data_IF_546766974830
#
_entry.id   IF_546766974830
#
_cell.length_a   1.000
_cell.length_b   1.000
_cell.length_c   1.000
_cell.angle_alpha   90.00
_cell.angle_beta   90.00
_cell.angle_gamma   90.00
#
_symmetry.space_group_name_H-M   'P 1'
#
loop_
_entity.id
_entity.type
_entity.pdbx_description
1 polymer ?
#
# COMPACT_ATOMS: atom_id res chain seq x y z
N UNK A 1 25.25 -47.65 -47.99
CA UNK A 1 26.33 -46.86 -48.31
C UNK A 1 26.79 -46.55 -46.75
N UNK A 2 27.41 -47.52 -46.16
CA UNK A 2 29.04 -47.57 -45.84
C UNK A 2 29.69 -46.05 -45.36
N UNK A 3 30.54 -45.88 -44.38
CA UNK A 3 30.89 -46.89 -43.39
C UNK A 3 31.78 -46.30 -42.74
N UNK A 4 31.65 -46.61 -41.39
CA UNK A 4 32.83 -47.19 -40.13
C UNK A 4 33.99 -45.70 -40.39
N UNK A 5 34.58 -45.84 -39.38
CA UNK A 5 34.90 -46.44 -37.48
C UNK A 5 35.96 -45.97 -36.65
N UNK A 6 35.66 -46.06 -35.65
CA UNK A 6 36.43 -46.53 -34.60
C UNK A 6 38.30 -45.90 -34.56
N UNK A 7 38.44 -45.42 -33.10
CA UNK A 7 39.09 -46.24 -31.84
C UNK A 7 39.34 -45.21 -30.90
N UNK A 8 39.34 -45.19 -29.96
CA UNK A 8 39.78 -46.51 -28.97
C UNK A 8 40.46 -46.15 -28.34
N UNK A 9 41.07 -46.24 -26.93
CA UNK A 9 42.00 -46.55 -26.11
C UNK A 9 42.72 -45.05 -25.50
N UNK A 10 42.49 -45.18 -24.08
CA UNK A 10 42.93 -46.36 -22.97
C UNK A 10 43.92 -45.21 -21.86
N UNK A 11 43.68 -45.59 -20.67
CA UNK A 11 44.25 -45.70 -19.32
C UNK A 11 45.47 -44.92 -18.84
N UNK A 12 45.77 -44.10 -17.98
CA UNK A 12 45.87 -45.23 -16.96
C UNK A 12 46.35 -43.93 -15.58
N UNK A 13 45.77 -44.39 -14.04
CA UNK A 13 46.12 -44.30 -12.83
C UNK A 13 47.30 -44.02 -12.81
N UNK A 14 47.43 -43.11 -11.12
CA UNK A 14 48.39 -42.86 -10.50
C UNK A 14 48.75 -41.81 -9.09
N UNK A 15 48.12 -42.24 -7.92
CA UNK A 15 48.12 -42.67 -6.57
C UNK A 15 49.32 -42.08 -6.08
N UNK A 16 49.18 -41.17 -4.52
CA UNK A 16 49.96 -41.38 -3.74
C UNK A 16 51.31 -40.02 -3.64
N UNK A 17 51.43 -39.33 -2.73
CA UNK A 17 52.20 -39.61 -1.26
C UNK A 17 51.86 -38.41 -0.41
N UNK A 18 51.75 -38.79 0.92
CA UNK A 18 52.17 -37.59 1.97
C UNK A 18 53.77 -37.20 1.98
N UNK A 19 53.78 -36.09 2.35
CA UNK A 19 54.70 -36.11 3.43
C UNK A 19 54.29 -34.21 4.15
N UNK A 20 54.51 -34.71 5.47
CA UNK A 20 54.02 -34.07 6.73
C UNK A 20 55.59 -33.40 6.95
N UNK A 21 55.86 -32.32 7.07
CA UNK A 21 56.95 -31.55 8.38
C UNK A 21 56.32 -30.29 9.20
N UNK A 22 56.27 -30.62 10.28
CA UNK A 22 56.20 -29.68 11.62
C UNK A 22 57.49 -28.68 11.56
N UNK A 23 56.98 -27.29 12.22
CA UNK A 23 57.28 -26.59 13.16
C UNK A 23 58.70 -25.75 13.03
N UNK A 24 58.62 -24.37 12.85
CA UNK A 24 59.37 -23.54 14.33
C UNK A 24 59.00 -22.34 14.07
N UNK A 25 58.70 -21.45 15.32
CA UNK A 25 58.07 -20.15 15.34
C UNK A 25 59.25 -18.77 14.90
N UNK A 26 58.20 -17.84 14.89
CA UNK A 26 58.84 -16.61 15.21
C UNK A 26 58.33 -15.45 14.85
N UNK A 27 57.62 -14.48 15.75
CA UNK A 27 57.41 -12.89 15.63
C UNK A 27 56.29 -12.23 15.29
N UNK A 28 55.43 -11.97 15.98
CA UNK A 28 54.76 -10.77 16.21
C UNK A 28 55.24 -9.49 15.59
N UNK A 29 54.58 -8.67 15.05
CA UNK A 29 53.65 -7.72 15.59
C UNK A 29 52.29 -7.67 15.18
N UNK A 30 51.35 -6.99 15.62
CA UNK A 30 49.68 -7.32 15.13
C UNK A 30 49.54 -5.87 14.31
N UNK A 31 49.01 -6.06 13.83
CA UNK A 31 48.46 -4.75 13.19
C UNK A 31 47.04 -4.79 13.09
N UNK A 32 45.93 -4.70 14.16
CA UNK A 32 45.15 -4.50 14.33
C UNK A 32 44.03 -3.56 13.32
N UNK A 33 43.82 -4.20 12.25
CA UNK A 33 42.33 -3.40 11.52
C UNK A 33 41.29 -4.26 12.02
N UNK A 34 40.37 -3.57 13.25
CA UNK A 34 39.00 -3.59 13.01
C UNK A 34 38.46 -3.11 12.12
N UNK A 35 37.79 -3.52 11.30
CA UNK A 35 36.97 -2.87 10.21
C UNK A 35 35.73 -4.25 10.80
N UNK A 36 35.03 -3.00 11.06
CA UNK A 36 33.95 -3.58 11.90
C UNK A 36 33.04 -4.21 10.39
N UNK A 37 32.62 -5.08 10.57
CA UNK A 37 31.38 -6.25 9.97
C UNK A 37 29.99 -5.90 10.85
N UNK A 38 29.88 -4.62 10.58
CA UNK A 38 28.26 -4.20 11.22
C UNK A 38 27.32 -4.90 10.07
N UNK A 39 27.32 -6.22 10.31
CA UNK A 39 26.57 -7.13 9.65
C UNK A 39 24.80 -6.57 9.89
N UNK A 40 24.08 -6.12 8.88
CA UNK A 40 23.03 -5.74 8.59
C UNK A 40 22.05 -5.73 9.68
N UNK A 41 21.68 -5.69 10.46
CA UNK A 41 20.73 -5.72 11.50
C UNK A 41 19.44 -5.63 10.88
N UNK A 42 18.69 -7.23 10.30
CA UNK A 42 17.43 -6.85 9.42
C UNK A 42 16.38 -5.80 10.56
N UNK A 43 15.12 -5.71 10.04
CA UNK A 43 14.34 -4.65 10.46
C UNK A 43 13.67 -5.18 11.57
N UNK A 44 14.34 -4.58 13.05
CA UNK A 44 14.16 -4.80 14.21
C UNK A 44 12.16 -5.17 14.68
N UNK A 45 12.07 -6.17 15.25
CA UNK A 45 10.80 -6.81 15.50
C UNK A 45 9.74 -5.51 15.64
N UNK A 46 10.70 -4.52 16.41
CA UNK A 46 9.87 -3.18 16.98
C UNK A 46 9.03 -2.49 15.57
N UNK A 47 9.66 -2.29 14.27
CA UNK A 47 8.84 -1.76 13.07
C UNK A 47 7.81 -2.29 12.60
N UNK A 48 8.04 -3.69 12.24
CA UNK A 48 6.40 -4.32 11.95
C UNK A 48 5.47 -4.36 13.39
N UNK A 49 5.87 -4.19 14.31
CA UNK A 49 4.83 -3.76 15.43
C UNK A 49 3.89 -2.11 15.21
N UNK A 50 4.72 -1.48 14.87
CA UNK A 50 3.89 0.33 14.14
C UNK A 50 2.87 -0.29 13.37
N UNK A 51 3.34 -1.53 12.39
CA UNK A 51 2.34 -1.78 11.54
C UNK A 51 0.62 -1.87 12.16
N UNK A 52 0.51 -2.81 13.40
CA UNK A 52 -0.48 -3.33 13.92
C UNK A 52 -1.59 -2.23 14.40
N UNK A 53 -1.10 -1.48 14.85
CA UNK A 53 -2.57 -0.21 15.16
C UNK A 53 -2.62 0.82 13.80
N UNK A 54 -1.56 0.88 12.98
CA UNK A 54 -1.80 1.69 11.51
C UNK A 54 -2.67 1.15 10.29
N UNK A 55 -2.65 -0.41 10.82
CA UNK A 55 -2.85 -0.83 9.34
C UNK A 55 -3.30 -2.83 10.03
N UNK A 56 -5.01 -2.93 10.14
CA UNK A 56 -5.88 -3.68 10.40
C UNK A 56 -5.42 -5.12 9.77
N UNK A 57 -6.16 -4.62 8.73
CA UNK A 57 -6.28 -5.82 7.25
C UNK A 57 -4.86 -5.71 6.84
N UNK A 58 -3.71 -4.63 6.46
CA UNK A 58 -2.51 -5.08 5.72
C UNK A 58 -1.47 -5.80 6.83
N UNK A 59 -1.67 -5.31 7.97
CA UNK A 59 -0.66 -6.06 8.57
C UNK A 59 -0.70 -7.69 8.52
N UNK A 60 -1.58 -8.07 8.34
CA UNK A 60 -1.94 -10.14 8.58
C UNK A 60 -0.94 -10.11 6.69
N UNK A 61 -1.27 -9.38 5.74
CA UNK A 61 -1.16 -10.04 4.52
C UNK A 61 0.33 -9.73 4.81
N UNK A 62 1.25 -8.18 5.02
CA UNK A 62 2.56 -8.12 5.57
C UNK A 62 3.02 -8.95 6.01
N UNK A 63 2.61 -9.74 6.78
CA UNK A 63 2.82 -10.53 8.42
C UNK A 63 3.22 -12.16 7.33
N UNK A 64 2.56 -12.47 6.51
CA UNK A 64 2.38 -13.49 5.47
C UNK A 64 3.52 -13.58 4.79
N UNK A 65 3.58 -12.06 4.11
CA UNK A 65 4.73 -12.29 2.88
C UNK A 65 6.70 -13.13 3.52
N UNK A 66 7.24 -13.65 2.58
CA UNK A 66 8.48 -13.83 2.86
C UNK A 66 9.45 -12.74 3.32
N UNK A 67 10.46 -13.03 3.44
CA UNK A 67 11.09 -11.96 4.73
C UNK A 67 11.93 -10.89 3.40
N UNK A 68 12.13 -11.62 2.36
CA UNK A 68 12.89 -10.98 1.83
C UNK A 68 11.71 -9.43 0.70
N UNK A 69 10.27 -9.98 1.03
CA UNK A 69 9.58 -9.18 0.51
C UNK A 69 8.91 -8.33 1.34
N UNK A 70 9.21 -8.66 3.09
CA UNK A 70 8.45 -8.07 4.06
C UNK A 70 8.73 -6.82 4.31
N UNK A 71 10.25 -6.72 4.44
CA UNK A 71 11.18 -5.32 4.86
C UNK A 71 10.43 -4.33 3.52
N UNK A 72 10.74 -4.51 2.28
CA UNK A 72 10.60 -3.39 1.63
C UNK A 72 8.77 -2.59 1.43
N UNK A 73 8.34 -3.57 1.48
CA UNK A 73 6.74 -3.65 1.16
C UNK A 73 5.98 -3.06 2.96
N UNK A 74 6.45 -3.13 4.01
CA UNK A 74 6.81 -2.53 5.63
C UNK A 74 6.71 -1.19 5.06
N UNK A 75 8.10 -0.87 4.79
CA UNK A 75 8.77 0.12 4.58
C UNK A 75 7.69 1.19 4.29
N UNK A 76 7.68 0.68 2.63
CA UNK A 76 6.77 1.46 1.79
C UNK A 76 5.35 2.22 2.42
N UNK A 77 4.48 1.03 2.80
CA UNK A 77 3.40 0.94 3.75
C UNK A 77 3.68 2.50 4.86
N UNK A 78 4.70 1.80 5.59
CA UNK A 78 4.76 2.60 6.72
C UNK A 78 4.91 4.50 6.01
N UNK A 79 5.76 4.92 5.49
CA UNK A 79 5.85 5.44 4.57
C UNK A 79 5.08 6.68 4.22
N UNK A 80 4.29 5.68 3.43
CA UNK A 80 2.81 5.84 2.46
C UNK A 80 1.85 6.65 4.03
N UNK A 81 1.87 5.72 4.69
CA UNK A 81 0.66 5.96 6.39
C UNK A 81 1.08 7.31 6.75
N UNK A 82 2.33 7.66 7.17
CA UNK A 82 2.86 8.41 7.79
C UNK A 82 2.48 9.95 6.52
N UNK A 83 2.77 9.31 5.38
CA UNK A 83 2.28 10.64 4.04
C UNK A 83 0.69 11.06 4.43
N UNK A 84 -0.26 10.42 4.44
CA UNK A 84 -1.61 10.01 4.59
C UNK A 84 -1.90 10.99 6.12
N UNK A 85 -1.23 10.95 7.27
CA UNK A 85 -1.42 11.11 8.28
C UNK A 85 -1.30 13.07 8.10
N UNK A 86 -0.21 13.10 7.73
CA UNK A 86 -0.02 14.70 7.45
C UNK A 86 -0.89 15.48 6.21
N UNK A 87 -1.83 14.45 5.05
CA UNK A 87 -2.60 15.19 4.22
C UNK A 87 -3.35 15.11 5.04
N UNK A 88 -3.97 14.16 5.74
CA UNK A 88 -5.22 14.40 6.32
C UNK A 88 -5.80 14.90 7.72
N UNK A 89 -4.64 15.64 8.18
CA UNK A 89 -4.30 16.48 9.34
C UNK A 89 -4.96 17.65 9.60
N UNK A 90 -6.20 17.53 10.35
CA UNK A 90 -6.77 18.85 10.42
C UNK A 90 -6.49 20.02 11.45
N UNK A 91 -5.67 19.25 11.70
CA UNK A 91 -4.72 20.50 12.89
C UNK A 91 -4.01 21.61 12.08
N UNK A 92 -3.80 21.69 10.70
CA UNK A 92 -3.53 22.23 9.91
C UNK A 92 -4.04 23.42 9.22
N UNK A 93 -3.80 24.27 8.21
CA UNK A 93 -4.42 24.49 7.16
C UNK A 93 -3.70 23.96 5.53
N UNK A 94 -4.61 23.86 5.04
CA UNK A 94 -4.27 23.34 3.29
C UNK A 94 -2.83 23.35 3.28
N UNK A 95 -2.49 24.75 3.17
CA UNK A 95 -0.85 24.67 2.45
C UNK A 95 0.71 24.69 3.67
N UNK A 96 -0.09 24.52 5.00
CA UNK A 96 1.17 23.60 5.96
C UNK A 96 1.30 22.84 5.79
N UNK A 97 -0.22 21.40 4.94
CA UNK A 97 -0.22 20.06 5.04
C UNK A 97 0.93 20.16 3.74
N UNK A 98 0.28 20.60 2.75
CA UNK A 98 0.93 21.00 1.60
C UNK A 98 3.01 20.78 2.19
N UNK A 99 3.49 21.86 2.13
CA UNK A 99 4.84 22.26 2.82
C UNK A 99 5.14 20.76 3.72
N UNK A 100 4.20 20.70 4.39
CA UNK A 100 5.22 19.47 4.84
C UNK A 100 5.11 18.03 4.34
N UNK A 101 4.73 18.00 3.55
CA UNK A 101 4.21 16.90 2.48
C UNK A 101 5.32 16.98 1.66
N UNK A 102 5.74 18.05 1.07
CA UNK A 102 7.07 18.77 0.37
C UNK A 102 8.21 17.59 1.26
N UNK A 103 8.15 19.01 2.19
CA UNK A 103 9.13 18.22 3.22
C UNK A 103 9.40 16.75 3.61
N UNK A 104 8.79 16.26 3.43
CA UNK A 104 8.61 14.48 3.93
C UNK A 104 9.11 13.86 2.34
N UNK A 105 8.17 14.14 1.53
CA UNK A 105 9.26 13.63 0.17
C UNK A 105 10.71 14.19 -0.16
N UNK A 106 10.92 15.33 0.03
CA UNK A 106 12.07 15.64 -0.10
C UNK A 106 13.28 14.87 1.62
N UNK A 107 12.54 14.39 2.31
CA UNK A 107 13.28 13.88 3.48
C UNK A 107 13.62 12.08 3.32
N UNK A 108 12.17 11.50 2.31
CA UNK A 108 12.30 10.02 1.50
C UNK A 108 13.54 9.96 0.40
N UNK A 109 13.47 11.08 -0.35
CA UNK A 109 14.30 11.39 -1.53
C UNK A 109 16.27 11.47 -0.57
N UNK A 110 15.91 11.42 0.60
CA UNK A 110 17.67 11.98 1.32
C UNK A 110 17.87 13.30 1.66
N UNK A 111 17.48 14.42 1.15
CA UNK A 111 17.58 15.70 0.52
C UNK A 111 17.24 16.41 1.90
N UNK A 112 16.08 16.06 2.93
CA UNK A 112 15.86 16.51 4.48
C UNK A 112 16.09 15.77 5.62
N UNK A 113 17.34 16.39 6.31
CA UNK A 113 17.37 15.11 7.64
C UNK A 113 16.59 16.41 8.61
N UNK A 114 15.91 17.56 8.86
CA UNK A 114 15.18 17.82 9.54
C UNK A 114 13.62 17.72 9.62
N UNK A 115 13.46 16.99 9.02
CA UNK A 115 11.70 16.49 8.94
C UNK A 115 11.14 16.55 10.31
N UNK A 116 11.96 15.43 11.11
CA UNK A 116 11.34 14.54 12.36
C UNK A 116 11.23 15.63 13.64
N UNK A 117 11.92 17.50 13.39
CA UNK A 117 11.50 18.00 13.98
C UNK A 117 10.27 18.88 13.73
N UNK A 118 9.94 19.07 12.34
CA UNK A 118 8.73 19.58 11.76
C UNK A 118 7.89 18.22 12.29
N UNK A 119 7.61 17.30 12.34
CA UNK A 119 6.24 16.46 12.44
C UNK A 119 6.49 16.14 14.07
N UNK A 120 7.28 16.42 14.75
CA UNK A 120 7.13 16.89 16.49
C UNK A 120 6.73 18.18 16.39
N UNK A 121 6.69 18.94 16.15
CA UNK A 121 5.53 20.27 16.00
C UNK A 121 4.61 19.90 15.79
N UNK A 122 3.97 19.04 14.51
CA UNK A 122 2.40 18.48 14.58
C UNK A 122 2.22 18.34 15.36
N UNK A 123 2.59 17.34 16.01
CA UNK A 123 2.10 16.13 17.34
C UNK A 123 1.63 17.24 18.74
N UNK A 124 2.70 18.62 18.72
CA UNK A 124 2.69 19.51 19.46
C UNK A 124 1.22 20.57 19.47
N UNK A 125 1.59 21.27 18.45
CA UNK A 125 0.11 21.70 18.01
C UNK A 125 -1.18 20.94 18.35
N UNK A 126 -1.41 19.85 18.48
CA UNK A 126 -2.71 19.08 18.66
C UNK A 126 -2.88 18.72 20.01
N UNK A 127 -1.99 19.03 21.22
CA UNK A 127 -2.05 18.73 22.30
C UNK A 127 -2.54 20.13 23.07
N UNK A 128 -2.47 21.47 22.46
CA UNK A 128 -2.62 22.78 22.73
C UNK A 128 -4.44 22.98 22.42
N UNK A 129 -4.67 22.71 20.90
CA UNK A 129 -6.52 22.53 20.71
C UNK A 129 -6.96 22.00 21.20
N UNK A 130 -6.58 20.64 22.48
CA UNK A 130 -7.83 19.98 22.65
C UNK A 130 -8.08 20.35 23.94
N UNK A 131 -7.35 21.27 24.60
CA UNK A 131 -7.24 22.42 26.10
C UNK A 131 -8.44 23.35 26.08
N UNK A 132 -8.30 24.08 24.70
CA UNK A 132 -9.45 25.22 24.64
C UNK A 132 -10.77 24.83 24.34
N UNK A 133 -11.09 23.33 23.61
CA UNK A 133 -12.85 22.56 23.89
C UNK A 133 -13.42 22.49 25.19
N UNK A 134 -12.66 22.36 26.03
CA UNK A 134 -13.05 21.42 27.03
C UNK A 134 -14.54 22.87 27.78
N UNK A 135 -14.27 23.61 27.49
CA UNK A 135 -15.60 24.73 28.06
C UNK A 135 -16.92 24.88 27.18
N UNK A 136 -17.41 23.96 26.33
CA UNK A 136 -18.62 24.22 26.23
C UNK A 136 -19.49 22.48 26.23
N UNK A 137 -20.31 22.51 27.35
CA UNK A 137 -21.28 21.67 27.63
C UNK A 137 -22.36 21.45 26.90
N UNK A 138 -21.92 20.44 25.59
CA UNK A 138 -22.86 20.56 24.45
C UNK A 138 -22.53 19.27 23.94
N UNK A 139 -23.37 18.04 23.76
CA UNK A 139 -23.33 16.73 23.76
C UNK A 139 -22.42 16.64 22.60
N UNK A 140 -21.42 16.06 22.78
CA UNK A 140 -20.92 16.04 21.29
C UNK A 140 -21.49 14.80 20.67
N UNK A 141 -21.20 15.25 19.01
CA UNK A 141 -21.84 13.91 18.05
C UNK A 141 -20.49 13.87 17.67
N UNK A 142 -21.33 12.36 16.88
CA UNK A 142 -20.43 11.61 16.46
C UNK A 142 -18.92 11.62 15.25
N UNK A 143 -19.51 12.90 15.21
CA UNK A 143 -18.22 13.76 14.23
C UNK A 143 -17.29 14.15 14.89
N UNK A 144 -17.24 14.60 16.43
CA UNK A 144 -16.72 15.36 17.40
C UNK A 144 -15.32 14.65 18.01
N UNK A 145 -15.92 13.33 17.27
CA UNK A 145 -14.47 12.22 18.00
C UNK A 145 -13.93 11.86 17.10
N UNK A 146 -13.79 12.08 15.36
CA UNK A 146 -12.60 11.64 14.63
C UNK A 146 -11.64 12.66 14.72
N UNK A 147 -11.92 13.99 14.77
CA UNK A 147 -10.82 14.97 14.93
C UNK A 147 -9.43 14.82 15.27
N UNK A 148 -9.10 13.71 16.21
CA UNK A 148 -7.48 13.68 16.89
C UNK A 148 -6.92 12.60 15.93
N UNK A 149 -5.44 12.56 16.28
CA UNK A 149 -4.64 11.49 15.75
C UNK A 149 -4.89 10.42 16.58
N UNK A 150 -4.72 9.16 16.25
CA UNK A 150 -4.34 8.10 16.95
C UNK A 150 -3.86 7.71 17.41
N UNK A 151 -3.85 7.15 18.99
CA UNK A 151 -2.35 6.59 19.28
C UNK A 151 -1.17 6.01 18.51
N UNK A 152 -1.67 5.27 17.75
CA UNK A 152 -0.93 4.53 16.41
C UNK A 152 -0.65 5.30 15.16
N UNK A 153 -1.36 6.31 15.09
CA UNK A 153 -0.13 7.53 13.78
C UNK A 153 0.47 8.26 14.90
N UNK A 154 0.60 8.63 16.11
CA UNK A 154 1.54 9.29 16.89
C UNK A 154 2.62 8.62 16.96
N UNK A 155 2.42 7.57 17.22
CA UNK A 155 3.36 6.25 17.41
C UNK A 155 4.60 6.45 16.35
N UNK A 156 3.35 6.21 15.03
CA UNK A 156 3.73 6.45 13.46
C UNK A 156 4.85 7.82 13.63
N UNK A 157 4.40 8.87 13.26
CA UNK A 157 5.10 10.57 13.36
C UNK A 157 6.33 10.04 14.47
N UNK A 158 6.10 9.72 15.68
CA UNK A 158 7.11 9.80 16.30
C UNK A 158 8.20 8.91 15.66
N UNK A 159 8.06 7.75 15.13
CA UNK A 159 9.17 7.12 14.55
C UNK A 159 9.25 7.58 13.36
N UNK A 160 8.67 8.47 12.61
CA UNK A 160 9.38 8.87 10.97
C UNK A 160 11.01 8.47 10.71
N UNK A 161 11.68 9.20 11.70
CA UNK A 161 13.24 9.38 11.31
C UNK A 161 13.57 7.81 11.31
N UNK A 162 13.11 6.95 12.23
CA UNK A 162 13.72 5.81 12.61
C UNK A 162 13.49 5.05 11.19
N UNK A 163 11.92 4.85 10.60
CA UNK A 163 11.32 4.43 9.37
C UNK A 163 12.29 5.23 7.89
N UNK A 164 12.94 6.21 7.88
CA UNK A 164 13.50 7.10 7.29
C UNK A 164 15.02 6.60 7.19
N UNK A 165 15.51 6.19 8.46
CA UNK A 165 16.80 5.64 8.49
C UNK A 165 16.87 3.90 8.12
N UNK A 166 15.67 3.52 8.41
CA UNK A 166 15.43 1.78 8.07
C UNK A 166 15.51 1.92 6.00
N UNK A 167 15.05 3.03 5.42
CA UNK A 167 15.12 2.73 4.08
C UNK A 167 16.17 2.76 3.33
N UNK A 168 16.99 3.37 3.78
CA UNK A 168 18.61 3.61 3.85
C UNK A 168 19.44 2.28 3.86
N UNK A 169 19.06 1.43 4.66
CA UNK A 169 19.47 0.28 4.60
C UNK A 169 19.29 -0.92 3.95
N UNK A 170 18.35 -0.68 3.12
CA UNK A 170 17.35 -1.42 1.42
C UNK A 170 18.59 -1.37 0.86
N UNK A 171 18.22 -2.60 0.14
CA UNK A 171 19.23 -2.83 -1.16
C UNK A 171 18.78 -1.41 -2.01
N UNK A 172 19.71 -0.94 -2.84
CA UNK A 172 20.09 0.42 -3.81
C UNK A 172 18.35 0.12 -4.67
N UNK A 173 18.05 -0.69 -5.31
CA UNK A 173 17.07 -1.09 -5.90
C UNK A 173 15.91 -0.81 -5.05
N UNK A 174 15.59 -1.37 -4.01
CA UNK A 174 14.35 -1.26 -3.28
C UNK A 174 14.38 0.33 -3.20
N UNK A 175 15.27 0.50 -2.57
CA UNK A 175 15.62 2.03 -2.03
C UNK A 175 14.96 2.99 -3.43
N UNK A 176 15.39 2.86 -4.85
CA UNK A 176 14.54 3.30 -5.80
C UNK A 176 13.14 3.04 -5.98
N UNK A 177 12.56 1.92 -5.57
CA UNK A 177 11.55 1.55 -6.39
C UNK A 177 10.69 2.09 -4.94
N UNK A 178 10.55 2.20 -3.71
CA UNK A 178 9.84 2.81 -2.56
C UNK A 178 10.29 4.24 -2.75
N UNK A 179 11.24 5.29 -3.47
CA UNK A 179 11.37 6.46 -3.30
C UNK A 179 10.48 7.02 -4.69
N UNK A 180 10.56 6.46 -5.87
CA UNK A 180 9.18 6.11 -6.85
C UNK A 180 7.63 6.08 -6.46
N UNK A 181 7.80 5.24 -5.92
CA UNK A 181 6.53 5.07 -5.16
C UNK A 181 5.71 5.87 -4.57
N UNK A 182 6.68 6.91 -3.77
CA UNK A 182 6.33 7.87 -2.36
C UNK A 182 5.83 8.80 -3.32
N UNK A 183 6.99 8.88 -4.14
CA UNK A 183 6.83 10.68 -5.13
C UNK A 183 5.88 10.79 -6.02
N UNK A 184 5.03 9.74 -6.31
CA UNK A 184 3.50 9.40 -7.20
C UNK A 184 2.97 9.49 -6.16
N UNK A 185 2.69 9.05 -4.38
CA UNK A 185 1.57 9.33 -4.06
C UNK A 185 1.79 10.39 -3.12
N UNK A 186 2.74 10.79 -2.53
CA UNK A 186 2.64 12.19 -2.23
C UNK A 186 2.32 13.43 -3.32
N UNK A 187 2.71 12.97 -4.28
CA UNK A 187 2.30 14.23 -5.75
C UNK A 187 0.57 14.10 -5.16
N UNK A 188 -0.17 12.96 -5.73
CA UNK A 188 -1.59 13.12 -5.70
C UNK A 188 -2.34 13.43 -4.10
N UNK A 189 -1.49 13.14 -3.11
CA UNK A 189 -1.96 14.11 -1.91
C UNK A 189 -2.10 15.55 -1.80
N UNK A 190 -0.80 15.79 -2.66
CA UNK A 190 -0.57 17.09 -2.46
C UNK A 190 -1.53 17.99 -3.80
N UNK A 191 -1.58 16.98 -4.85
CA UNK A 191 -2.95 17.90 -5.67
C UNK A 191 -4.46 17.61 -5.14
N UNK A 192 -4.53 16.63 -4.53
CA UNK A 192 -6.10 16.52 -3.52
C UNK A 192 -6.07 17.89 -2.54
N UNK A 193 -4.88 18.05 -1.68
CA UNK A 193 -5.02 19.31 -0.51
C UNK A 193 -5.40 20.59 -1.55
N UNK A 194 -4.60 20.68 -2.73
CA UNK A 194 -4.91 22.04 -3.79
C UNK A 194 -6.25 22.09 -4.23
N UNK A 195 -6.91 20.69 -4.95
CA UNK A 195 -8.19 20.62 -5.10
C UNK A 195 -9.20 21.34 -4.27
N UNK A 196 -9.38 20.73 -3.34
CA UNK A 196 -9.93 20.63 -2.11
C UNK A 196 -10.27 21.89 -1.50
N UNK A 197 -9.18 22.97 -1.83
CA UNK A 197 -9.27 23.98 -0.79
C UNK A 197 -10.14 25.02 -0.91
N UNK A 198 -10.75 25.44 -2.04
CA UNK A 198 -11.89 25.90 -2.46
C UNK A 198 -13.08 26.32 -2.02
N UNK A 199 -13.37 24.41 -1.26
CA UNK A 199 -14.55 23.94 -0.47
C UNK A 199 -15.18 22.97 -1.97
N UNK A 200 -16.76 22.52 -1.63
CA UNK A 200 -17.16 21.54 -2.94
C UNK A 200 -16.94 21.69 -3.97
N UNK A 201 -16.03 20.52 -4.67
CA UNK A 201 -15.97 20.32 -5.98
C UNK A 201 -16.20 19.49 -6.49
N UNK A 202 -16.03 18.97 -7.66
CA UNK A 202 -16.08 18.11 -8.04
C UNK A 202 -14.58 17.57 -9.29
N UNK A 203 -14.18 16.05 -9.81
CA UNK A 203 -13.26 15.60 -10.51
C UNK A 203 -14.25 16.16 -12.20
N UNK A 204 -13.34 16.45 -13.10
CA UNK A 204 -13.53 17.24 -14.10
C UNK A 204 -14.39 16.43 -15.28
N UNK A 205 -13.82 14.98 -15.23
CA UNK A 205 -14.23 14.05 -16.03
C UNK A 205 -13.80 12.77 -15.52
N UNK A 206 -14.36 11.51 -16.04
CA UNK A 206 -13.98 10.08 -15.70
C UNK A 206 -12.14 9.70 -15.82
N UNK A 207 -11.31 10.76 -16.91
CA UNK A 207 -10.28 10.36 -16.86
C UNK A 207 -9.58 11.00 -15.74
N UNK A 208 -9.64 12.07 -14.92
CA UNK A 208 -9.31 12.64 -14.03
C UNK A 208 -9.64 11.52 -12.77
N UNK A 209 -10.34 10.91 -12.65
CA UNK A 209 -11.03 10.12 -11.63
C UNK A 209 -9.63 9.12 -11.93
N UNK A 210 -9.43 8.03 -12.95
CA UNK A 210 -8.95 7.04 -13.28
C UNK A 210 -7.31 7.69 -13.06
N UNK A 211 -6.93 8.64 -13.41
CA UNK A 211 -5.22 9.25 -13.12
C UNK A 211 -5.24 9.49 -11.38
N UNK A 212 -6.06 10.20 -10.66
CA UNK A 212 -6.35 10.41 -9.27
C UNK A 212 -6.20 9.00 -8.56
N UNK A 213 -6.71 7.64 -9.34
CA UNK A 213 -6.78 6.29 -8.61
C UNK A 213 -5.29 5.86 -9.08
N UNK A 214 -5.23 6.27 -10.39
CA UNK A 214 -3.36 5.82 -10.41
C UNK A 214 -2.29 6.09 -9.49
N UNK A 215 -2.29 7.59 -9.25
CA UNK A 215 -1.79 7.95 -8.21
C UNK A 215 -1.55 7.48 -6.94
N UNK A 216 -2.55 7.59 -6.85
CA UNK A 216 -2.33 6.94 -4.74
C UNK A 216 -2.73 5.41 -4.82
N UNK A 217 -3.05 4.83 -5.73
CA UNK A 217 -3.21 3.32 -5.58
C UNK A 217 -2.99 2.20 -6.31
N UNK A 218 -2.89 2.52 -7.97
CA UNK A 218 -2.77 1.72 -9.19
C UNK A 218 -0.58 1.76 -9.27
N UNK A 219 -0.04 2.73 -8.69
CA UNK A 219 1.21 2.99 -8.64
C UNK A 219 1.76 2.04 -7.66
N UNK A 220 0.97 1.38 -6.43
CA UNK A 220 1.63 0.62 -5.45
C UNK A 220 1.43 -0.71 -5.96
N UNK A 221 0.23 -0.91 -7.09
CA UNK A 221 0.28 -2.21 -8.00
C UNK A 221 1.75 -2.32 -8.77
N UNK A 222 1.95 -1.40 -8.84
CA UNK A 222 3.11 -1.40 -10.05
C UNK A 222 4.37 -1.64 -9.25
N UNK A 223 4.60 -1.06 -7.95
CA UNK A 223 5.39 -1.38 -7.11
C UNK A 223 5.42 -2.71 -6.42
N UNK A 224 4.25 -2.86 -6.30
CA UNK A 224 4.25 -4.72 -5.42
C UNK A 224 5.04 -5.70 -7.07
N UNK A 225 4.23 -5.43 -8.06
CA UNK A 225 4.73 -6.21 -9.29
C UNK A 225 6.12 -6.24 -9.24
N UNK A 226 6.89 -5.07 -9.03
CA UNK A 226 8.20 -4.93 -9.64
C UNK A 226 9.55 -5.62 -8.36
N UNK A 227 8.80 -5.68 -7.53
CA UNK A 227 9.72 -6.01 -5.97
C UNK A 227 8.93 -7.66 -6.07
N UNK A 228 7.98 -7.95 -6.53
CA UNK A 228 7.78 -9.72 -6.81
C UNK A 228 8.82 -10.41 -7.60
N UNK A 229 8.63 -9.58 -8.99
CA UNK A 229 9.60 -10.25 -9.84
C UNK A 229 10.99 -10.17 -9.65
N UNK A 230 11.43 -9.09 -9.04
CA UNK A 230 12.72 -9.57 -8.67
C UNK A 230 13.06 -10.01 -7.48
N UNK A 231 12.57 -10.52 -6.32
CA UNK A 231 12.25 -10.62 -5.19
C UNK A 231 12.16 -12.48 -5.23
N UNK A 232 11.66 -12.92 -5.89
CA UNK A 232 10.50 -13.99 -5.50
C UNK A 232 10.59 -14.91 -6.84
N UNK A 233 11.62 -15.75 -6.74
CA UNK A 233 11.89 -16.69 -7.74
C UNK A 233 10.25 -17.50 -7.74
N UNK A 234 10.39 -17.75 -9.24
CA UNK A 234 8.92 -18.44 -10.05
C UNK A 234 7.81 -17.92 -9.64
N UNK A 235 8.21 -16.33 -9.79
CA UNK A 235 6.71 -15.65 -9.33
C UNK A 235 5.40 -15.98 -9.53
N UNK A 236 5.70 -16.02 -11.02
CA UNK A 236 4.45 -16.31 -12.51
C UNK A 236 5.33 -16.74 -13.16
N UNK A 237 4.29 -17.43 -14.26
CA UNK A 237 4.76 -17.69 -16.27
C UNK A 237 4.14 -16.40 -16.73
N UNK A 238 3.52 -15.53 -15.96
CA UNK A 238 3.18 -14.30 -17.78
C UNK A 238 4.10 -13.34 -17.36
N UNK A 239 3.95 -12.43 -18.53
CA UNK A 239 5.26 -11.44 -18.74
C UNK A 239 5.18 -10.71 -17.75
N UNK A 240 5.94 -9.84 -17.27
CA UNK A 240 5.79 -8.39 -16.12
C UNK A 240 5.10 -8.02 -16.73
N UNK A 241 5.04 -7.23 -17.99
CA UNK A 241 4.07 -6.16 -18.54
C UNK A 241 2.68 -6.43 -18.49
N UNK A 242 2.18 -8.02 -18.63
CA UNK A 242 0.73 -8.51 -18.17
C UNK A 242 0.51 -8.24 -16.65
N UNK A 243 1.56 -8.45 -16.13
CA UNK A 243 1.13 -8.42 -14.55
C UNK A 243 1.39 -6.92 -13.98
N UNK A 244 2.25 -5.69 -14.48
CA UNK A 244 1.64 -4.60 -14.30
C UNK A 244 0.81 -4.10 -14.36
N UNK A 245 0.22 -4.40 -15.73
CA UNK A 245 -1.28 -4.19 -16.17
C UNK A 245 -2.69 -4.07 -15.06
N UNK A 246 -2.20 -5.32 -14.84
CA UNK A 246 -3.42 -6.08 -14.11
C UNK A 246 -3.00 -5.70 -12.38
N UNK A 247 -1.86 -5.58 -12.09
CA UNK A 247 -1.46 -5.15 -10.55
C UNK A 247 -1.84 -3.72 -10.40
N UNK A 248 -1.98 -2.45 -11.49
CA UNK A 248 -2.41 -1.28 -11.94
C UNK A 248 -4.19 -1.46 -11.85
N UNK A 249 -4.57 -2.26 -12.51
CA UNK A 249 -5.85 -1.94 -12.84
C UNK A 249 -6.38 -2.76 -11.01
N UNK A 250 -5.42 -3.51 -10.86
CA UNK A 250 -6.51 -3.78 -9.47
C UNK A 250 -6.24 -3.01 -8.60
N UNK A 251 -5.32 -2.10 -8.40
CA UNK A 251 -4.69 -0.98 -7.41
C UNK A 251 -5.82 0.22 -7.63
N UNK A 252 -5.94 0.52 -8.78
CA UNK A 252 -7.36 1.33 -9.20
C UNK A 252 -8.33 1.26 -8.53
N UNK A 253 -8.89 -0.36 -8.90
CA UNK A 253 -9.96 -1.19 -8.31
C UNK A 253 -10.48 -0.83 -6.91
N UNK A 254 -9.03 -1.22 -6.08
CA UNK A 254 -9.67 -1.00 -4.80
C UNK A 254 -9.54 0.71 -4.03
N UNK A 255 -8.75 1.33 -4.50
CA UNK A 255 -9.30 2.65 -4.60
C UNK A 255 -10.37 3.22 -4.97
N UNK A 256 -11.14 2.65 -6.19
CA UNK A 256 -12.23 3.02 -6.50
C UNK A 256 -13.60 2.78 -5.24
N UNK A 257 -13.15 1.14 -4.66
CA UNK A 257 -14.18 0.75 -3.78
C UNK A 257 -13.73 1.94 -2.34
N UNK A 258 -13.01 2.28 -2.16
CA UNK A 258 -12.48 3.31 -1.40
C UNK A 258 -13.53 4.80 -1.38
N UNK A 259 -13.59 5.16 -2.58
CA UNK A 259 -13.83 6.06 -3.43
C UNK A 259 -15.29 6.21 -2.90
N UNK A 260 -16.14 5.32 -3.70
CA UNK A 260 -17.60 4.77 -3.33
C UNK A 260 -18.28 4.19 -1.85
N UNK A 261 -17.41 3.58 -0.79
CA UNK A 261 -17.23 3.38 0.18
C UNK A 261 -17.54 5.05 1.38
N UNK A 262 -16.58 5.30 1.21
CA UNK A 262 -16.80 6.89 1.56
C UNK A 262 -17.35 8.39 1.05
N UNK A 263 -17.77 7.68 -0.26
CA UNK A 263 -18.30 8.77 -0.51
C UNK A 263 -19.81 10.28 0.26
N UNK A 264 -20.26 9.57 0.39
CA UNK A 264 -21.08 10.35 1.53
C UNK A 264 -20.10 11.17 3.01
N UNK A 265 -19.36 10.43 3.01
CA UNK A 265 -18.26 11.34 4.13
C UNK A 265 -17.59 12.22 3.49
N UNK A 266 -16.50 11.66 2.39
CA UNK A 266 -16.07 12.86 1.09
C UNK A 266 -16.91 13.99 1.08
N UNK A 267 -17.66 13.83 0.20
CA UNK A 267 -19.05 14.78 -0.39
C UNK A 267 -18.98 16.01 1.12
N UNK A 268 -19.41 15.44 2.12
CA UNK A 268 -19.52 16.49 3.58
C UNK A 268 -18.41 17.14 3.73
N UNK A 269 -17.30 16.60 3.36
CA UNK A 269 -15.65 17.35 3.70
C UNK A 269 -15.16 18.13 2.71
N UNK A 270 -16.28 18.34 1.67
CA UNK A 270 -15.89 19.06 0.44
C UNK A 270 -15.27 18.32 -0.68
N UNK A 271 -15.40 17.66 -0.78
CA UNK A 271 -14.78 16.31 -2.13
C UNK A 271 -15.39 15.60 -2.77
N UNK A 272 -15.85 15.53 -4.15
CA UNK A 272 -16.36 15.40 -4.92
C UNK A 272 -16.04 14.61 -5.86
N UNK A 273 -15.37 12.95 -5.49
CA UNK A 273 -14.75 12.08 -6.41
C UNK A 273 -15.50 11.75 -7.80
N UNK A 274 -16.76 12.02 -7.68
CA UNK A 274 -17.49 11.81 -9.61
C UNK A 274 -17.14 13.09 -10.23
N UNK A 275 -17.66 12.23 -11.41
CA UNK A 275 -16.78 13.39 -12.72
C UNK A 275 -17.73 14.30 -12.66
N UNK A 276 -17.56 15.66 -13.15
CA UNK A 276 -18.74 16.55 -13.12
C UNK A 276 -18.95 17.09 -14.39
N UNK A 277 -18.39 16.05 -15.73
CA UNK A 277 -19.37 16.21 -16.64
C UNK A 277 -20.24 15.42 -16.90
N UNK A 278 -20.54 14.03 -16.07
CA UNK A 278 -21.34 13.42 -15.80
C UNK A 278 -22.41 13.74 -15.12
N UNK A 279 -21.93 14.24 -13.80
CA UNK A 279 -23.22 14.59 -13.39
C UNK A 279 -23.87 15.35 -13.87
N UNK A 280 -23.36 16.61 -14.76
CA UNK A 280 -24.30 17.42 -15.37
C UNK A 280 -24.87 16.85 -16.43
N UNK A 281 -24.31 15.99 -17.18
CA UNK A 281 -25.25 14.94 -18.11
C UNK A 281 -26.46 14.68 -17.72
N UNK A 282 -26.53 14.37 -15.70
CA UNK A 282 -27.76 13.76 -15.12
C UNK A 282 -28.25 15.05 -14.68
N UNK A 283 -27.88 16.10 -15.46
CA UNK A 283 -29.09 17.54 -14.45
C UNK A 283 -28.30 17.64 -13.00
N UNK A 284 -27.09 17.01 -12.28
CA UNK A 284 -26.64 17.25 -10.92
C UNK A 284 -25.30 18.05 -10.91
N UNK A 285 -25.33 18.74 -9.62
CA UNK A 285 -24.54 19.16 -8.74
C UNK A 285 -23.81 18.50 -7.95
N UNK A 286 -22.55 18.61 -7.55
CA UNK A 286 -21.79 17.79 -6.61
C UNK A 286 -22.63 18.10 -5.15
N UNK A 287 -23.40 19.32 -5.14
CA UNK A 287 -23.86 19.47 -3.88
C UNK A 287 -25.38 18.85 -3.95
N UNK A 288 -25.80 18.55 -5.09
CA UNK A 288 -26.86 18.25 -5.16
C UNK A 288 -26.95 16.41 -4.38
N UNK A 289 -25.82 15.62 -4.70
CA UNK A 289 -25.47 14.23 -3.92
C UNK A 289 -25.82 14.47 -2.61
N UNK A 290 -25.67 15.52 -1.53
CA UNK A 290 -25.98 15.22 -0.68
C UNK A 290 -27.32 14.68 0.43
N UNK A 291 -28.40 14.90 -0.65
CA UNK A 291 -29.77 14.67 -0.66
C UNK A 291 -29.65 13.19 -1.07
N UNK A 292 -28.53 12.42 -2.24
CA UNK A 292 -28.69 11.55 -2.56
C UNK A 292 -30.02 11.03 -3.62
N UNK A 293 -29.69 12.00 -4.63
CA UNK A 293 -31.06 12.13 -5.82
C UNK A 293 -31.03 10.88 -6.80
N UNK A 294 -32.39 9.93 -6.80
CA UNK A 294 -32.38 8.85 -7.76
C UNK A 294 -31.68 9.15 -9.14
N UNK A 295 -31.96 10.50 -9.76
CA UNK A 295 -30.70 9.98 -11.14
C UNK A 295 -29.20 10.16 -11.00
N UNK A 296 -28.88 9.82 -9.34
CA UNK A 296 -27.16 9.84 -9.01
C UNK A 296 -27.07 8.17 -9.20
N UNK A 297 -27.96 7.42 -8.88
CA UNK A 297 -27.71 5.70 -9.13
C UNK A 297 -27.44 5.48 -10.08
N UNK A 298 -27.54 5.58 -11.46
CA UNK A 298 -27.03 5.45 -12.63
C UNK A 298 -25.32 5.35 -12.82
N UNK A 299 -24.91 6.91 -12.16
CA UNK A 299 -23.38 7.44 -12.25
C UNK A 299 -23.07 6.47 -11.08
N UNK A 300 -23.58 5.95 -10.04
CA UNK A 300 -23.36 5.31 -8.72
C UNK A 300 -22.54 3.83 -9.76
N UNK A 301 -23.61 2.88 -9.90
CA UNK A 301 -23.47 1.92 -10.63
C UNK A 301 -22.60 1.75 -11.47
N UNK A 302 -22.51 2.45 -12.16
CA UNK A 302 -21.39 2.17 -13.28
C UNK A 302 -19.96 2.44 -12.54
N UNK A 303 -19.66 2.90 -11.57
CA UNK A 303 -18.35 3.50 -10.83
C UNK A 303 -18.53 2.04 -10.23
N UNK A 304 -19.54 1.43 -9.60
CA UNK A 304 -19.48 0.15 -8.97
C UNK A 304 -19.09 -0.63 -9.91
N UNK A 305 -19.22 -0.87 -11.21
CA UNK A 305 -19.16 -1.70 -12.13
C UNK A 305 -17.77 -1.35 -12.49
N UNK A 306 -16.92 -0.38 -12.70
CA UNK A 306 -15.96 0.21 -12.87
C UNK A 306 -14.66 -0.44 -11.69
N UNK A 307 -15.04 -0.06 -10.48
CA UNK A 307 -14.52 -1.01 -9.28
C UNK A 307 -14.14 -2.23 -9.44
N UNK A 308 -15.10 -3.05 -9.88
CA UNK A 308 -15.06 -4.67 -10.17
C UNK A 308 -14.96 -5.36 -10.90
N UNK A 309 -14.60 -4.38 -12.36
CA UNK A 309 -13.54 -4.87 -13.55
C UNK A 309 -12.03 -4.78 -12.77
N UNK A 310 -11.71 -3.60 -11.92
CA UNK A 310 -10.82 -3.65 -11.09
C UNK A 310 -10.30 -4.81 -10.27
N UNK A 311 -11.25 -5.35 -9.31
CA UNK A 311 -11.02 -6.12 -8.32
C UNK A 311 -10.92 -7.22 -9.06
N UNK A 312 -11.59 -7.73 -10.44
CA UNK A 312 -11.42 -8.57 -11.32
C UNK A 312 -9.87 -9.22 -11.90
N UNK A 313 -9.18 -7.87 -12.28
CA UNK A 313 -7.95 -7.92 -12.94
C UNK A 313 -7.02 -8.39 -11.28
N UNK A 314 -7.32 -7.84 -10.16
CA UNK A 314 -6.68 -8.53 -9.30
C UNK A 314 -7.30 -10.07 -8.53
N UNK A 315 -7.81 -10.63 -8.87
CA UNK A 315 -8.26 -12.12 -8.69
C UNK A 315 -7.29 -12.30 -9.96
N UNK A 316 -7.40 -12.13 -11.07
CA UNK A 316 -6.79 -12.97 -11.92
C UNK A 316 -5.34 -12.74 -11.74
N UNK A 317 -4.92 -11.62 -11.51
CA UNK A 317 -3.07 -11.15 -11.42
C UNK A 317 -2.93 -11.89 -9.88
N UNK A 318 -3.69 -12.24 -8.83
CA UNK A 318 -3.33 -13.29 -7.58
C UNK A 318 -3.46 -14.73 -8.01
N UNK A 319 -4.13 -15.23 -8.98
CA UNK A 319 -4.85 -16.43 -9.71
C UNK A 319 -2.90 -17.09 -10.57
N UNK A 320 -2.51 -15.31 -11.49
CA UNK A 320 -1.29 -16.17 -11.68
C UNK A 320 -0.18 -15.81 -10.49
N UNK A 321 -0.23 -15.60 -9.97
CA UNK A 321 1.22 -15.72 -8.69
C UNK A 321 1.30 -17.41 -8.53
N UNK A 322 2.37 -18.29 -8.63
CA UNK A 322 2.78 -19.53 -8.33
C UNK A 322 2.85 -19.52 -6.68
N UNK A 323 3.84 -18.93 -5.68
CA UNK A 323 3.88 -19.02 -4.21
C UNK A 323 2.60 -18.73 -3.96
N UNK A 324 1.94 -19.71 -3.11
CA UNK A 324 0.70 -19.89 -2.68
C UNK A 324 1.03 -18.58 -0.97
N UNK A 325 1.78 -18.21 -0.96
CA UNK A 325 1.72 -17.08 0.49
C UNK A 325 1.23 -16.08 -0.08
N UNK A 326 2.66 -15.77 -1.23
CA UNK A 326 2.31 -14.01 -1.94
C UNK A 326 1.11 -14.26 -2.59
N UNK A 327 0.29 -15.43 -3.08
CA UNK A 327 -1.69 -15.24 -4.02
C UNK A 327 -2.26 -15.03 -2.46
N UNK A 328 -1.99 -15.57 -0.85
CA UNK A 328 -2.92 -15.48 -0.34
C UNK A 328 -3.08 -14.06 0.23
N UNK A 329 -1.72 -13.47 0.23
CA UNK A 329 -1.66 -11.79 0.60
C UNK A 329 -2.23 -10.91 0.18
N UNK A 330 -1.60 -11.40 -1.33
CA UNK A 330 -2.59 -10.74 -2.54
C UNK A 330 -4.34 -10.74 -2.73
N UNK A 331 -4.76 -11.22 -2.81
CA UNK A 331 -6.06 -12.10 -2.61
C UNK A 331 -6.81 -11.41 -1.82
N UNK A 332 -6.48 -11.31 -0.37
CA UNK A 332 -7.29 -11.23 0.58
C UNK A 332 -7.89 -9.41 0.58
N UNK A 333 -6.88 -8.48 -0.19
CA UNK A 333 -7.83 -7.43 0.01
C UNK A 333 -8.51 -7.23 -1.26
N UNK A 334 -8.77 -8.09 -2.24
CA UNK A 334 -9.74 -8.38 -3.53
C UNK A 334 -10.93 -8.71 -2.66
N UNK A 335 -10.47 -9.95 -2.29
CA UNK A 335 -12.08 -10.57 -1.76
C UNK A 335 -12.81 -9.47 -0.53
N UNK A 336 -12.18 -8.58 -0.14
CA UNK A 336 -12.72 -7.58 1.03
C UNK A 336 -13.60 -6.89 0.04
N UNK A 337 -12.78 -6.15 -1.12
CA UNK A 337 -13.53 -4.92 -1.75
C UNK A 337 -14.72 -6.10 -2.83
N UNK A 338 -14.58 -6.78 -3.44
CA UNK A 338 -15.67 -7.76 -3.97
C UNK A 338 -16.85 -7.32 -2.59
N UNK A 339 -17.38 -8.04 -1.72
CA UNK A 339 -17.86 -8.22 -0.51
C UNK A 339 -18.48 -6.58 -0.28
N UNK A 340 -17.39 -5.61 -0.23
CA UNK A 340 -17.89 -4.23 0.02
C UNK A 340 -19.01 -3.87 -1.29
N UNK A 341 -18.41 -3.73 -2.38
CA UNK A 341 -19.41 -3.26 -3.49
C UNK A 341 -20.31 -3.90 -3.67
N UNK A 342 -20.55 -5.33 -3.17
CA UNK A 342 -22.05 -6.15 -2.76
C UNK A 342 -23.23 -5.24 -1.95
N UNK A 343 -22.11 -5.08 -0.87
CA UNK A 343 -22.81 -4.14 0.46
C UNK A 343 -23.09 -2.76 -0.09
N UNK A 344 -22.28 -2.34 -1.18
CA UNK A 344 -22.68 -1.11 -1.65
C UNK A 344 -23.82 -1.19 -2.52
N UNK A 345 -24.17 -2.19 -3.60
CA UNK A 345 -24.96 -2.25 -4.39
C UNK A 345 -26.24 -2.92 -3.59
N UNK A 346 -26.37 -3.50 -2.82
CA UNK A 346 -27.53 -3.57 -1.71
C UNK A 346 -27.91 -2.29 -1.15
N UNK A 347 -27.31 -1.25 -0.43
CA UNK A 347 -27.39 -0.47 -0.12
C UNK A 347 -27.50 0.87 -1.04
N UNK A 348 -27.49 0.72 -2.38
CA UNK A 348 -27.94 1.81 -3.03
C UNK A 348 -27.29 3.51 -3.23
N UNK A 349 -27.76 3.99 -2.82
CA UNK A 349 -27.74 5.25 -2.49
C UNK A 349 -27.51 5.62 -1.17
N UNK A 350 -28.47 4.85 -0.39
CA UNK A 350 -28.09 4.94 1.18
C UNK A 350 -27.12 5.19 1.62
N UNK A 351 -25.77 4.35 1.00
CA UNK A 351 -24.94 4.13 1.18
C UNK A 351 -24.28 5.62 1.53
N UNK A 352 -24.54 6.71 0.85
CA UNK A 352 -24.15 8.27 0.86
C UNK A 352 -24.51 8.34 2.33
N UNK A 353 -25.55 7.95 2.71
CA UNK A 353 -26.02 7.97 4.16
C UNK A 353 -25.71 7.72 5.36
N UNK A 354 -25.18 6.55 4.81
CA UNK A 354 -24.52 5.58 6.10
C UNK A 354 -23.21 4.97 5.83
N UNK A 355 -22.35 4.45 6.98
CA UNK A 355 -21.39 4.32 6.42
C UNK A 355 -21.67 2.67 5.93
N UNK A 356 -20.88 2.06 4.97
CA UNK A 356 -21.41 0.72 4.66
C UNK A 356 -19.64 -0.03 4.95
N UNK A 357 -20.22 -1.40 5.99
CA UNK A 357 -18.63 -2.13 6.63
C UNK A 357 -18.78 -3.01 6.23
N UNK A 358 -18.09 -4.01 6.01
CA UNK A 358 -17.82 -5.77 5.82
C UNK A 358 -17.82 -5.98 7.60
N UNK A 359 -18.41 -6.22 8.11
CA UNK A 359 -18.55 -7.00 9.53
C UNK A 359 -17.10 -8.04 9.81
N UNK A 360 -16.75 -7.55 10.78
CA UNK A 360 -15.23 -8.07 11.11
C UNK A 360 -15.45 -9.86 11.98
N UNK A 361 -16.66 -10.41 11.83
CA UNK A 361 -16.65 -11.80 11.75
C UNK A 361 -16.85 -11.83 10.11
N UNK A 362 -17.35 -11.57 9.10
CA UNK A 362 -16.95 -11.80 7.62
C UNK A 362 -15.55 -11.90 7.33
N UNK A 363 -14.75 -10.83 7.39
CA UNK A 363 -14.11 -10.74 7.28
C UNK A 363 -12.62 -11.34 8.03
N UNK A 364 -12.83 -11.98 9.34
CA UNK A 364 -12.27 -13.05 9.87
C UNK A 364 -12.39 -14.61 9.36
N UNK A 365 -13.73 -14.87 8.59
CA UNK A 365 -14.18 -15.91 7.89
C UNK A 365 -13.27 -16.23 6.71
N UNK A 366 -13.28 -15.01 5.97
CA UNK A 366 -12.69 -14.73 4.58
C UNK A 366 -11.13 -14.84 4.76
N UNK A 367 -10.47 -14.44 6.01
CA UNK A 367 -9.10 -14.79 6.07
C UNK A 367 -8.95 -16.14 6.25
N UNK A 368 -9.64 -16.93 7.26
CA UNK A 368 -9.52 -18.73 7.25
C UNK A 368 -10.01 -19.27 6.18
N UNK A 369 -11.22 -18.81 5.63
CA UNK A 369 -11.20 -19.39 4.08
C UNK A 369 -9.62 -19.54 3.06
N UNK A 370 -9.89 -18.25 3.21
CA UNK A 370 -8.35 -17.98 2.11
C UNK A 370 -7.23 -18.52 2.38
N UNK A 371 -7.00 -18.85 3.64
CA UNK A 371 -5.55 -19.62 4.14
C UNK A 371 -5.99 -20.56 3.39
N UNK A 372 -7.14 -21.64 3.72
CA UNK A 372 -7.18 -22.82 3.63
C UNK A 372 -7.41 -23.54 2.02
N UNK A 373 -8.44 -22.16 1.72
CA UNK A 373 -8.87 -22.63 0.49
C UNK A 373 -8.34 -21.87 -0.83
N UNK A 374 -7.86 -20.75 -0.93
CA UNK A 374 -6.97 -19.95 -1.88
C UNK A 374 -5.74 -20.28 -1.82
N UNK A 375 -5.09 -21.14 -1.15
CA UNK A 375 -3.80 -21.72 -1.28
C UNK A 375 -2.94 -22.63 -2.80
N UNK A 376 -4.49 -22.95 -3.22
CA UNK A 376 -4.65 -23.39 -4.42
C UNK A 376 -5.28 -22.51 -5.61
N UNK A 377 -4.79 -22.47 -6.68
CA UNK A 377 -5.06 -21.81 -8.03
C UNK A 377 -6.44 -22.25 -8.76
N UNK A 378 -6.51 -23.47 -8.70
CA UNK A 378 -7.65 -24.10 -9.19
C UNK A 378 -8.67 -23.83 -8.47
N UNK A 379 -8.51 -23.57 -6.98
CA UNK A 379 -10.29 -23.02 -5.99
C UNK A 379 -10.33 -21.42 -6.05
N UNK A 380 -9.21 -20.93 -6.19
CA UNK A 380 -9.79 -19.58 -7.20
C UNK A 380 -10.20 -19.24 -7.96
N UNK A 381 -9.32 -19.96 -8.89
CA UNK A 381 -10.77 -19.97 -10.49
C UNK A 381 -11.98 -20.12 -10.47
N UNK A 382 -12.26 -21.28 -9.12
CA UNK A 382 -13.33 -22.01 -9.65
C UNK A 382 -14.50 -20.76 -8.08
N UNK A 383 -13.75 -20.03 -7.49
CA UNK A 383 -14.23 -19.05 -6.51
C UNK A 383 -14.30 -17.64 -7.62
N UNK A 384 -13.59 -17.24 -8.62
CA UNK A 384 -13.89 -16.44 -9.06
C UNK A 384 -14.97 -16.23 -10.26
N UNK A 385 -15.55 -17.71 -10.68
CA UNK A 385 -16.71 -17.83 -11.30
C UNK A 385 -17.96 -18.17 -10.68
N UNK A 386 -17.98 -18.16 -9.47
CA UNK A 386 -18.97 -17.57 -8.54
C UNK A 386 -19.25 -16.39 -7.97
N UNK A 387 -18.66 -15.31 -8.54
CA UNK A 387 -18.97 -14.10 -8.00
C UNK A 387 -19.18 -12.87 -9.57
#
# INVERSE_FOLDING_TARGET
>A
MENERKGAGSHLRRASRFRSYDRESSGSPAVTSRGSDRAEQPLAVNELELLKPVSRSFYLSIRLLPRTLREPVALAYLLARTSDTIADSNAMPAEKRIELLDRFARAIAGKDQSIGKALKDLLLSKQDGSQSSSRSRGTKTPQDLSSGITEGEKALLESAEKILRALKNLSPEDQRDVRELLAIITRGQREDLTRWSGGLAALANAQELLDYTHLVAGCVGEFWTRVCFRKVQSFTARLEADMLELGTNYGRGLQLVNILRDAGSDLRAGRCYFPEDELRAADLSASDLLDAPAAFLPIYSRWIAEARAGLDAGLEYAIAINPARVRVATVLPAMIGVRTLSLLEESGLDALRTRVKVPRSEVRGMIASTTITLASQSRLRRARAQL
#
